data_IF_863461974603
#
_entry.id   IF_863461974603
#
_cell.length_a   1.000
_cell.length_b   1.000
_cell.length_c   1.000
_cell.angle_alpha   90.00
_cell.angle_beta   90.00
_cell.angle_gamma   90.00
#
_symmetry.space_group_name_H-M   'P 1'
#
loop_
_entity.id
_entity.type
_entity.pdbx_description
1 polymer ?
#
# COMPACT_ATOMS: atom_id res chain seq x y z
N UNK A 1 2.83 -15.05 9.60
CA UNK A 1 2.46 -13.49 9.81
C UNK A 1 1.18 -13.27 9.02
N UNK A 2 -0.15 -12.95 9.51
CA UNK A 2 -1.44 -13.00 8.71
C UNK A 2 -1.27 -11.12 8.34
N UNK A 3 -2.14 -10.88 6.75
CA UNK A 3 -2.17 -9.95 6.79
C UNK A 3 -3.70 -9.47 6.37
N UNK A 4 -3.87 -8.37 6.55
CA UNK A 4 -5.40 -8.06 5.88
C UNK A 4 -5.06 -7.09 4.97
N UNK A 5 -5.55 -7.22 4.15
CA UNK A 5 -5.52 -6.16 3.05
C UNK A 5 -6.71 -5.56 2.42
N UNK A 6 -6.73 -4.42 2.15
CA UNK A 6 -7.79 -3.66 1.84
C UNK A 6 -7.71 -2.88 0.44
N UNK A 7 -8.69 -2.45 -0.23
CA UNK A 7 -8.66 -1.22 -1.43
C UNK A 7 -10.20 -1.20 -1.81
N UNK A 8 -10.24 -0.15 -2.35
CA UNK A 8 -11.39 0.55 -3.21
C UNK A 8 -12.88 0.57 -2.48
N UNK A 9 -13.18 -0.70 -1.88
CA UNK A 9 -14.85 -0.85 -1.24
C UNK A 9 -14.03 -0.59 0.18
N UNK A 10 -14.61 -0.01 1.01
CA UNK A 10 -15.11 -0.21 2.41
C UNK A 10 -15.80 -1.27 2.85
N UNK A 11 -15.46 -2.51 3.57
CA UNK A 11 -15.98 -3.90 3.54
C UNK A 11 -16.68 -3.33 5.19
N UNK A 12 -18.13 -3.58 4.58
CA UNK A 12 -19.35 -3.18 5.52
C UNK A 12 -18.79 -3.89 6.95
N UNK A 13 -18.53 -5.38 7.00
CA UNK A 13 -18.13 -6.05 8.69
C UNK A 13 -17.26 -5.88 8.63
N UNK A 14 -16.43 -5.40 8.43
CA UNK A 14 -15.54 -4.62 9.06
C UNK A 14 -15.18 -3.48 9.85
N UNK A 15 -16.31 -2.59 9.61
CA UNK A 15 -16.88 -1.38 10.29
C UNK A 15 -17.72 -1.63 11.56
N UNK A 16 -18.22 -2.53 11.71
CA UNK A 16 -19.16 -3.19 13.10
C UNK A 16 -18.46 -3.46 14.09
N UNK A 17 -19.38 -4.29 14.61
CA UNK A 17 -18.93 -5.36 15.57
C UNK A 17 -17.83 -6.77 15.45
N UNK A 18 -18.63 -7.00 14.37
CA UNK A 18 -18.36 -8.28 13.86
C UNK A 18 -16.85 -8.00 13.04
N UNK A 19 -16.27 -7.20 12.95
CA UNK A 19 -15.33 -6.92 12.22
C UNK A 19 -13.63 -6.65 13.39
N UNK A 20 -14.07 -6.73 14.56
CA UNK A 20 -13.29 -6.93 15.46
C UNK A 20 -12.99 -7.84 15.70
N UNK A 21 -13.11 -9.13 15.64
CA UNK A 21 -12.23 -10.29 15.45
C UNK A 21 -11.07 -10.26 13.90
N UNK A 22 -11.63 -10.16 13.25
CA UNK A 22 -10.89 -10.02 11.84
C UNK A 22 -9.81 -8.87 12.79
N UNK A 23 -10.31 -8.11 12.64
CA UNK A 23 -8.94 -6.74 12.87
C UNK A 23 -8.15 -7.07 14.26
N UNK A 24 -8.16 -8.12 14.67
CA UNK A 24 -7.72 -8.94 15.97
C UNK A 24 -6.22 -9.91 15.46
N UNK A 25 -7.40 -10.01 14.76
CA UNK A 25 -6.16 -11.68 14.11
C UNK A 25 -5.69 -10.97 12.96
N UNK A 26 -5.32 -10.25 12.55
CA UNK A 26 -4.05 -9.77 11.51
C UNK A 26 -3.40 -9.08 12.00
N UNK A 27 -2.16 -9.37 11.70
CA UNK A 27 -1.08 -9.05 12.64
C UNK A 27 -0.18 -7.77 11.77
N UNK A 28 -1.12 -7.63 10.53
CA UNK A 28 -0.47 -6.45 9.40
C UNK A 28 -1.46 -5.91 8.73
N UNK A 29 -2.17 -4.34 8.75
CA UNK A 29 -3.22 -4.49 7.91
C UNK A 29 -2.78 -3.24 6.49
N UNK A 30 -3.04 -3.90 5.30
CA UNK A 30 -2.48 -3.02 3.75
C UNK A 30 -3.61 -2.31 3.25
N UNK A 31 -3.64 -1.02 3.04
CA UNK A 31 -4.47 -0.09 2.29
C UNK A 31 -3.99 0.30 1.05
N UNK A 32 -4.38 -0.40 -0.03
CA UNK A 32 -3.85 -0.03 -1.57
C UNK A 32 -4.18 0.98 -2.11
N UNK A 33 -5.13 1.85 -1.00
CA UNK A 33 -6.06 3.20 -1.14
C UNK A 33 -7.24 2.92 -1.69
N UNK A 34 -7.92 4.35 -2.03
CA UNK A 34 -9.19 4.56 -2.47
C UNK A 34 -10.28 4.07 -1.27
N UNK A 35 -10.35 4.12 -0.14
CA UNK A 35 -10.52 4.17 0.82
C UNK A 35 -10.82 5.66 2.05
N UNK A 36 -12.34 5.58 2.42
CA UNK A 36 -11.85 6.96 3.15
C UNK A 36 -10.84 7.08 4.98
N UNK A 37 -10.77 8.12 4.47
CA UNK A 37 -9.94 7.94 5.84
C UNK A 37 -9.91 7.67 6.87
N UNK A 38 -11.46 8.20 7.58
CA UNK A 38 -11.98 7.69 8.59
C UNK A 38 -12.07 5.95 8.69
N UNK A 39 -12.09 5.67 7.48
CA UNK A 39 -12.36 4.03 7.63
C UNK A 39 -11.06 3.28 8.09
N UNK A 40 -10.13 4.15 7.72
CA UNK A 40 -8.00 3.39 8.15
C UNK A 40 -8.14 3.78 10.27
N UNK A 41 -8.65 4.61 9.88
CA UNK A 41 -8.86 5.45 11.37
C UNK A 41 -9.40 4.76 12.46
N UNK A 42 -10.61 3.89 11.68
CA UNK A 42 -11.17 3.29 12.87
C UNK A 42 -11.06 2.16 13.52
N UNK A 43 -9.79 1.30 12.10
CA UNK A 43 -9.72 0.62 12.32
C UNK A 43 -8.33 0.19 13.56
N UNK A 44 -7.53 1.35 13.43
CA UNK A 44 -6.59 1.36 14.46
C UNK A 44 -7.20 1.69 16.06
N UNK A 45 -8.01 1.68 15.96
CA UNK A 45 -9.14 1.91 17.43
C UNK A 45 -9.44 0.45 17.94
N UNK A 46 -9.09 -1.03 16.87
CA UNK A 46 -9.83 -1.65 17.61
C UNK A 46 -8.91 -3.34 16.90
N UNK A 47 -7.58 -2.51 16.74
CA UNK A 47 -6.37 -3.53 16.55
C UNK A 47 -5.25 -3.20 17.21
N UNK A 48 -4.17 -4.02 17.62
CA UNK A 48 -2.71 -3.67 17.81
C UNK A 48 -1.91 -3.58 16.53
N UNK A 49 -2.45 -4.22 15.59
CA UNK A 49 -1.40 -4.46 14.18
C UNK A 49 -1.44 -3.08 13.71
N UNK A 50 -0.57 -2.52 13.13
CA UNK A 50 -0.11 -1.51 12.36
C UNK A 50 -0.94 -1.59 11.27
N UNK A 51 -0.97 -0.30 10.52
CA UNK A 51 -1.92 -0.31 9.69
C UNK A 51 -1.03 1.05 8.56
N UNK A 52 -0.61 -0.05 7.77
CA UNK A 52 0.00 0.62 6.05
C UNK A 52 -0.58 1.36 5.18
N UNK A 53 -0.77 2.53 5.00
CA UNK A 53 -1.27 2.76 3.67
C UNK A 53 -0.45 3.53 2.72
N UNK A 54 -1.42 3.48 1.35
CA UNK A 54 -0.57 4.36 0.63
C UNK A 54 -2.31 5.21 -0.04
N UNK A 55 -1.81 6.02 -1.10
CA UNK A 55 -3.29 6.85 -1.54
C UNK A 55 -3.75 5.93 -3.10
N UNK A 56 -5.05 6.20 -3.45
CA UNK A 56 -5.21 5.74 -4.48
C UNK A 56 -5.93 6.73 -5.26
N UNK A 57 -6.33 6.82 -6.39
CA UNK A 57 -6.88 8.37 -7.43
C UNK A 57 -7.79 9.23 -6.83
N UNK A 58 -8.60 8.70 -6.19
CA UNK A 58 -9.69 9.33 -5.32
C UNK A 58 -9.28 9.86 -3.91
N UNK A 59 -8.01 9.28 -3.33
CA UNK A 59 -7.67 9.80 -2.10
C UNK A 59 -7.08 11.30 -2.10
N UNK A 60 -7.44 12.42 -2.70
CA UNK A 60 -6.83 13.50 -2.76
C UNK A 60 -6.74 14.09 -1.67
N UNK A 61 -8.05 13.77 -0.66
CA UNK A 61 -8.16 14.45 0.63
C UNK A 61 -6.90 13.84 1.66
N UNK A 62 -6.35 13.00 1.50
CA UNK A 62 -5.21 12.66 2.73
C UNK A 62 -4.00 13.61 2.99
N UNK A 63 -3.92 14.32 2.06
CA UNK A 63 -2.70 15.29 2.20
C UNK A 63 -3.63 16.24 3.06
N UNK A 64 -4.64 16.73 3.66
CA UNK A 64 -5.43 17.39 4.16
C UNK A 64 -6.29 16.47 5.59
N UNK A 65 -6.04 15.88 5.54
CA UNK A 65 -6.80 14.75 6.34
C UNK A 65 -6.31 12.92 6.33
N UNK A 66 -5.47 12.87 6.45
CA UNK A 66 -4.56 11.53 6.30
C UNK A 66 -5.21 10.65 7.60
N UNK A 67 -5.07 9.22 7.15
CA UNK A 67 -5.69 8.35 8.15
C UNK A 67 -4.53 8.34 9.41
N UNK A 68 -5.58 8.71 10.45
CA UNK A 68 -5.26 9.10 11.73
C UNK A 68 -4.56 7.71 12.33
N UNK A 69 -3.32 7.62 13.42
CA UNK A 69 -2.84 6.47 13.75
C UNK A 69 -2.29 5.85 12.68
N UNK A 70 -2.26 5.68 11.55
CA UNK A 70 -1.56 4.63 10.09
C UNK A 70 -0.39 5.15 9.61
N UNK A 71 0.25 4.22 9.22
CA UNK A 71 1.33 4.35 8.80
C UNK A 71 1.54 5.08 7.34
N UNK A 72 2.12 5.93 6.94
CA UNK A 72 2.08 6.42 5.22
C UNK A 72 3.11 5.72 4.97
N UNK A 73 2.85 5.00 4.14
CA UNK A 73 3.92 4.38 2.81
C UNK A 73 3.99 5.03 1.63
N UNK A 74 3.22 5.95 1.11
CA UNK A 74 3.66 6.74 -0.08
C UNK A 74 4.84 7.21 -0.70
N UNK A 75 5.27 6.58 -1.70
CA UNK A 75 6.78 6.94 -2.35
C UNK A 75 7.58 7.25 -1.52
N UNK A 76 7.90 5.75 -0.44
CA UNK A 76 8.89 5.11 0.69
C UNK A 76 9.00 4.05 0.61
N UNK A 77 9.88 3.63 1.25
CA UNK A 77 10.20 2.21 1.88
C UNK A 77 9.93 2.10 3.57
N UNK A 78 9.23 1.49 3.72
CA UNK A 78 8.81 1.88 5.32
C UNK A 78 9.09 0.21 5.60
N UNK A 79 9.83 0.31 6.87
CA UNK A 79 9.92 -1.09 8.13
C UNK A 79 9.09 -1.13 9.05
N UNK A 80 8.02 -1.97 8.66
CA UNK A 80 6.80 -2.73 9.69
C UNK A 80 6.91 -3.85 9.80
N UNK A 81 7.24 -4.31 11.22
CA UNK A 81 7.44 -6.23 11.36
C UNK A 81 8.19 -6.41 10.56
N UNK A 82 9.23 -6.00 10.24
CA UNK A 82 10.94 -6.76 9.73
C UNK A 82 10.67 -6.81 8.15
N UNK A 83 9.22 -6.27 7.89
CA UNK A 83 8.73 -6.43 6.48
C UNK A 83 9.07 -4.72 5.70
N UNK A 84 9.89 -4.50 4.83
CA UNK A 84 10.22 -3.89 4.09
C UNK A 84 9.11 -3.65 3.03
N UNK A 85 8.31 -2.56 3.17
CA UNK A 85 6.78 -2.13 1.96
C UNK A 85 7.20 -1.03 1.42
N UNK A 86 7.40 -1.42 -0.30
CA UNK A 86 7.46 -0.31 -1.08
C UNK A 86 5.99 0.18 -1.66
N UNK A 87 5.18 1.68 -1.33
CA UNK A 87 4.57 1.98 -1.65
C UNK A 87 4.14 2.58 -2.44
N UNK A 88 3.69 2.66 -3.59
CA UNK A 88 3.54 3.36 -4.77
C UNK A 88 1.59 3.95 -4.84
N UNK A 89 1.13 4.58 -4.99
CA UNK A 89 0.08 5.10 -5.06
C UNK A 89 -0.45 5.45 -6.13
N UNK A 90 -1.85 6.04 -6.86
CA UNK A 90 -2.04 6.70 -7.62
C UNK A 90 -2.35 5.88 -9.32
N UNK A 91 -3.39 6.25 -9.97
CA UNK A 91 -3.44 5.47 -11.50
C UNK A 91 -2.82 6.22 -12.42
N UNK A 92 -2.78 5.65 -13.43
CA UNK A 92 -2.46 6.38 -15.07
C UNK A 92 -3.86 7.36 -14.65
N UNK A 93 -3.30 8.27 -15.78
CA UNK A 93 -3.56 9.58 -15.40
C UNK A 93 -4.93 9.94 -17.13
N UNK A 94 -5.85 9.65 -16.17
CA UNK A 94 -7.22 10.09 -17.15
C UNK A 94 -8.05 11.32 -17.02
N UNK A 95 -7.53 12.06 -15.65
CA UNK A 95 -7.79 13.30 -15.66
C UNK A 95 -7.12 14.07 -15.71
N UNK A 96 -6.44 15.02 -16.14
CA UNK A 96 -5.51 16.35 -16.24
C UNK A 96 -5.24 16.29 -14.91
N UNK A 97 -6.23 17.32 -13.64
CA UNK A 97 -5.88 18.04 -12.97
C UNK A 97 -5.78 17.12 -11.46
N UNK A 98 -5.86 15.95 -11.72
CA UNK A 98 -5.58 15.02 -10.30
C UNK A 98 -4.67 14.59 -10.18
N UNK A 99 -3.89 15.47 -8.77
CA UNK A 99 -2.29 15.42 -8.24
C UNK A 99 -2.48 13.65 -8.08
N UNK A 100 -3.19 12.86 -7.82
CA UNK A 100 -3.00 11.55 -7.40
C UNK A 100 -2.68 10.92 -8.53
N UNK A 101 -2.95 10.80 -10.00
CA UNK A 101 -2.68 10.04 -11.15
C UNK A 101 -1.39 10.95 -11.65
N UNK A 102 -0.70 9.47 -12.73
CA UNK A 102 0.60 10.30 -13.26
C UNK A 102 0.62 9.16 -14.38
N UNK A 103 1.14 9.78 -15.25
CA UNK A 103 1.46 9.56 -16.26
C UNK A 103 2.51 8.65 -16.55
N UNK A 104 3.13 7.55 -17.31
CA UNK A 104 3.97 6.52 -17.27
C UNK A 104 5.05 7.05 -16.75
N UNK A 105 5.83 7.68 -17.54
CA UNK A 105 7.12 8.50 -17.63
C UNK A 105 7.42 9.09 -15.84
N UNK A 106 6.26 9.79 -15.21
CA UNK A 106 5.99 10.25 -13.83
C UNK A 106 5.76 9.24 -12.95
N UNK A 107 5.48 8.17 -13.00
CA UNK A 107 5.71 7.20 -12.00
C UNK A 107 7.34 6.49 -12.05
N UNK A 108 7.51 6.28 -13.80
CA UNK A 108 9.06 5.84 -13.67
C UNK A 108 9.68 6.28 -13.08
N UNK A 109 9.65 8.32 -13.35
CA UNK A 109 10.65 8.85 -12.72
C UNK A 109 10.48 9.21 -10.52
N UNK A 110 9.42 8.33 -10.39
CA UNK A 110 8.97 8.41 -8.78
C UNK A 110 9.61 7.35 -8.29
N UNK A 111 9.79 6.53 -9.23
CA UNK A 111 10.47 4.96 -8.85
C UNK A 111 11.94 5.30 -8.62
N UNK A 112 12.41 6.03 -9.78
CA UNK A 112 13.87 6.72 -9.98
C UNK A 112 14.15 7.19 -8.71
N UNK A 113 13.60 8.17 -8.43
CA UNK A 113 13.47 8.74 -7.22
C UNK A 113 14.26 8.14 -5.70
N UNK A 114 13.76 6.69 -6.07
CA UNK A 114 13.79 5.89 -4.61
C UNK A 114 14.60 4.93 -4.86
N UNK A 115 15.29 5.00 -5.86
CA UNK A 115 16.90 4.52 -5.85
C UNK A 115 17.62 4.31 -5.29
N UNK A 116 17.86 5.23 -4.05
CA UNK A 116 18.76 5.75 -3.49
C UNK A 116 18.02 5.20 -1.99
N UNK A 117 16.82 5.20 -1.74
CA UNK A 117 16.25 4.52 -0.26
C UNK A 117 16.51 2.73 -1.06
N UNK A 118 16.00 2.17 -1.88
CA UNK A 118 15.58 1.21 -1.97
C UNK A 118 17.14 0.56 -2.02
N UNK A 119 18.13 1.06 -2.29
CA UNK A 119 19.86 0.11 -2.15
C UNK A 119 19.62 0.55 -0.81
N UNK A 120 19.80 1.71 0.27
CA UNK A 120 19.65 1.35 1.87
C UNK A 120 18.88 0.76 2.70
N UNK A 121 17.71 0.14 1.87
CA UNK A 121 17.32 -0.57 2.45
C UNK A 121 17.00 -2.11 1.95
N UNK A 122 18.21 -2.39 1.05
CA UNK A 122 18.80 -4.10 0.47
C UNK A 122 17.52 -4.08 -0.36
N UNK A 123 16.18 -3.53 -1.23
CA UNK A 123 15.04 -3.76 -1.46
C UNK A 123 14.13 -3.44 -0.76
N UNK A 124 12.78 -4.20 -1.15
CA UNK A 124 11.79 -4.29 -0.79
C UNK A 124 11.09 -5.76 -0.19
N UNK A 125 10.09 -6.45 0.30
CA UNK A 125 9.32 -7.28 0.35
C UNK A 125 7.76 -7.27 0.09
N UNK A 126 7.42 -6.42 -0.12
CA UNK A 126 5.84 -5.83 -0.66
C UNK A 126 6.09 -4.45 -1.69
N UNK A 127 5.72 -4.97 -2.89
CA UNK A 127 4.67 -3.80 -3.23
C UNK A 127 3.26 -3.50 -2.85
N UNK A 128 3.25 -1.90 -2.21
CA UNK A 128 1.90 -1.82 -2.35
C UNK A 128 1.58 -0.88 -3.23
N UNK A 129 0.88 -1.05 -4.03
CA UNK A 129 0.32 -0.11 -5.16
C UNK A 129 -0.93 0.07 -5.24
N UNK A 130 -1.26 1.15 -5.69
CA UNK A 130 -2.85 1.27 -5.75
C UNK A 130 -3.23 0.51 -7.56
N UNK A 131 -2.81 0.78 -8.36
CA UNK A 131 -2.60 0.40 -10.15
C UNK A 131 -2.34 -1.06 -10.16
N UNK A 132 -3.08 -1.74 -11.24
CA UNK A 132 -2.05 -3.03 -11.49
C UNK A 132 -0.94 -2.68 -12.16
N UNK A 133 -0.06 -3.87 -12.73
CA UNK A 133 0.55 -3.92 -13.66
C UNK A 133 0.12 -4.14 -15.46
N UNK A 134 0.83 -3.17 -15.98
CA UNK A 134 0.19 -3.17 -17.52
C UNK A 134 0.10 -4.59 -17.82
N UNK A 135 -1.03 -4.69 -18.42
CA UNK A 135 -1.00 -6.02 -19.01
C UNK A 135 -1.35 -7.45 -18.14
N UNK A 136 -1.23 -7.04 -17.00
CA UNK A 136 -1.97 -8.00 -15.68
C UNK A 136 -3.05 -7.61 -14.59
N UNK A 137 -4.10 -7.96 -14.68
CA UNK A 137 -4.98 -7.73 -14.12
C UNK A 137 -5.70 -6.05 -14.43
N UNK A 138 -5.00 -5.41 -15.32
CA UNK A 138 -5.39 -4.17 -15.61
C UNK A 138 -6.86 -4.56 -16.87
N UNK A 139 -7.58 -3.24 -17.22
CA UNK A 139 -8.41 -2.81 -18.50
C UNK A 139 -7.44 -2.59 -19.25
N UNK A 140 -8.43 -2.64 -20.27
CA UNK A 140 -8.43 -2.05 -21.97
C UNK A 140 -8.56 -0.34 -22.11
N UNK A 141 -8.98 0.05 -21.24
CA UNK A 141 -9.64 1.45 -21.39
C UNK A 141 -9.05 1.81 -20.16
N UNK A 142 -8.36 3.38 -20.88
CA UNK A 142 -6.99 4.30 -19.94
C UNK A 142 -7.55 4.74 -18.60
N UNK A 143 -8.80 4.55 -17.96
CA UNK A 143 -8.59 4.95 -16.17
C UNK A 143 -8.28 3.58 -15.58
N UNK A 144 -8.13 2.54 -16.10
CA UNK A 144 -8.22 0.88 -15.70
C UNK A 144 -6.57 0.75 -16.00
N UNK A 145 -6.10 1.16 -16.80
CA UNK A 145 -5.05 0.76 -17.39
C UNK A 145 -3.62 0.12 -16.42
N UNK A 146 -2.95 -0.15 -16.62
CA UNK A 146 -1.90 -0.63 -15.75
C UNK A 146 -0.76 0.22 -15.74
N UNK A 147 0.52 0.30 -15.06
CA UNK A 147 2.01 0.32 -15.21
C UNK A 147 3.06 -0.38 -15.88
N UNK A 148 3.77 -0.01 -17.07
CA UNK A 148 4.56 -0.60 -17.47
C UNK A 148 5.98 -0.58 -16.67
N UNK A 149 6.29 0.34 -16.07
CA UNK A 149 7.82 0.37 -15.08
C UNK A 149 7.37 -0.51 -13.53
N UNK A 150 6.07 -0.68 -13.38
CA UNK A 150 6.11 -2.09 -12.26
C UNK A 150 7.01 -3.76 -12.79
N UNK A 151 6.98 -3.71 -13.87
CA UNK A 151 7.82 -5.00 -14.62
C UNK A 151 9.14 -5.13 -13.75
N UNK A 152 9.74 -3.62 -15.02
CA UNK A 152 11.56 -3.93 -14.47
C UNK A 152 11.85 -3.58 -13.00
N UNK A 153 10.51 -2.91 -12.38
CA UNK A 153 11.10 -2.91 -10.66
C UNK A 153 10.79 -4.15 -10.18
N UNK A 154 9.87 -5.38 -10.15
CA UNK A 154 9.50 -6.32 -10.11
C UNK A 154 10.44 -7.35 -10.42
N UNK A 155 11.06 -7.23 -11.39
CA UNK A 155 12.10 -8.35 -12.03
C UNK A 155 13.43 -8.06 -11.38
N UNK A 156 13.55 -6.61 -10.62
CA UNK A 156 14.77 -6.27 -9.87
C UNK A 156 15.01 -6.54 -8.66
N UNK A 157 13.36 -6.32 -8.17
CA UNK A 157 13.78 -6.51 -6.66
C UNK A 157 13.10 -7.99 -5.91
N UNK A 158 12.33 -8.48 -6.69
CA UNK A 158 12.01 -9.76 -6.55
C UNK A 158 11.06 -10.03 -5.48
N UNK A 159 10.44 -9.14 -4.89
CA UNK A 159 9.37 -8.89 -4.13
C UNK A 159 8.44 -10.21 -3.67
N UNK A 160 8.24 -10.72 -2.31
CA UNK A 160 7.59 -11.75 -2.17
C UNK A 160 6.05 -11.78 -2.63
N UNK A 161 5.59 -10.63 -2.57
CA UNK A 161 4.23 -10.23 -3.01
C UNK A 161 3.97 -9.18 -3.62
N UNK A 162 2.82 -8.86 -4.82
CA UNK A 162 2.62 -7.27 -4.99
C UNK A 162 1.07 -7.31 -4.46
N UNK A 163 0.26 -6.25 -4.10
CA UNK A 163 -1.15 -6.01 -3.62
C UNK A 163 -1.76 -4.54 -4.67
N UNK A 164 -2.28 -5.17 -4.56
CA UNK A 164 -3.00 -3.52 -6.01
C UNK A 164 -4.70 -3.43 -5.76
N UNK A 165 -5.63 -2.35 -5.93
CA UNK A 165 -6.70 -2.62 -5.86
C UNK A 165 -7.04 -1.52 -7.36
N UNK A 166 -7.80 -0.47 -7.35
CA UNK A 166 -8.55 0.21 -8.60
C UNK A 166 -9.04 -0.53 -9.71
N UNK A 167 -8.75 -1.73 -10.12
CA UNK A 167 -9.96 -2.83 -10.91
C UNK A 167 -10.77 -3.22 -9.97
N UNK A 168 -11.98 -3.04 -10.14
CA UNK A 168 -13.12 -3.15 -9.17
C UNK A 168 -13.72 -4.84 -9.76
N UNK A 169 -13.91 -5.51 -9.25
CA UNK A 169 -14.97 -7.10 -9.46
C UNK A 169 -16.16 -6.69 -10.45
N UNK A 170 -16.58 -5.59 -9.72
CA UNK A 170 -18.28 -5.14 -10.76
C UNK A 170 -17.99 -4.69 -12.15
N UNK A 171 -16.57 -3.96 -12.56
CA UNK A 171 -16.19 -3.99 -13.64
C UNK A 171 -15.79 -4.96 -14.71
N UNK A 172 -15.89 -6.44 -14.03
CA UNK A 172 -14.92 -7.17 -14.61
C UNK A 172 -15.17 -7.89 -16.09
N UNK A 173 -16.80 -8.24 -15.79
CA UNK A 173 -17.97 -8.18 -16.86
C UNK A 173 -17.40 -9.84 -16.42
N UNK A 174 -17.24 -10.52 -15.42
CA UNK A 174 -17.23 -11.82 -14.94
C UNK A 174 -15.53 -12.51 -14.85
N UNK A 175 -14.45 -11.57 -15.93
CA UNK A 175 -13.56 -12.03 -15.60
C UNK A 175 -12.38 -11.44 -15.21
N UNK A 176 -13.03 -11.16 -13.68
CA UNK A 176 -12.25 -10.81 -13.10
C UNK A 176 -11.17 -12.25 -11.43
N UNK A 177 -9.83 -11.57 -11.95
CA UNK A 177 -9.23 -12.71 -11.35
C UNK A 177 -8.30 -11.99 -10.14
N UNK A 178 -8.61 -12.54 -9.09
CA UNK A 178 -7.98 -11.77 -7.48
C UNK A 178 -6.78 -12.04 -7.72
N UNK A 179 -6.01 -12.73 -8.30
CA UNK A 179 -4.73 -13.49 -7.79
C UNK A 179 -4.34 -13.93 -9.22
N UNK A 180 -3.16 -13.15 -9.92
CA UNK A 180 -2.38 -12.82 -11.12
C UNK A 180 -0.73 -13.63 -10.41
N UNK A 181 0.28 -13.50 -11.88
CA UNK A 181 1.23 -14.12 -11.42
C UNK A 181 2.25 -13.00 -12.41
N UNK A 182 3.42 -12.57 -11.85
CA UNK A 182 4.53 -11.91 -13.13
C UNK A 182 5.37 -12.39 -12.62
N UNK A 183 6.09 -13.28 -13.79
CA UNK A 183 7.53 -14.01 -13.02
C UNK A 183 7.94 -14.21 -11.95
N UNK A 184 7.04 -15.15 -11.26
CA UNK A 184 6.84 -16.22 -10.20
C UNK A 184 6.57 -15.38 -9.12
N UNK A 185 6.18 -13.94 -9.00
CA UNK A 185 5.68 -13.45 -8.12
C UNK A 185 4.15 -12.99 -7.81
N UNK A 186 3.78 -13.20 -6.92
CA UNK A 186 1.95 -13.26 -7.16
C UNK A 186 1.50 -11.74 -6.76
N UNK A 187 0.62 -11.11 -7.67
CA UNK A 187 0.50 -10.20 -8.12
C UNK A 187 -1.24 -10.39 -7.55
N UNK A 188 -1.81 -9.36 -6.29
CA UNK A 188 -3.07 -9.79 -6.04
C UNK A 188 -4.02 -8.93 -5.98
N UNK A 189 -5.38 -8.58 -6.56
CA UNK A 189 -5.81 -7.56 -6.15
C UNK A 189 -6.84 -7.50 -4.96
N UNK A 190 -6.99 -6.33 -3.99
CA UNK A 190 -7.47 -6.24 -2.84
C UNK A 190 -8.69 -5.76 -2.68
N UNK A 191 -9.31 -5.65 -4.00
CA UNK A 191 -10.84 -5.15 -3.80
C UNK A 191 -11.71 -5.24 -3.03
N UNK A 192 -12.33 -4.08 -2.02
CA UNK A 192 -13.03 -4.91 -1.03
C UNK A 192 -11.78 -5.72 0.39
N UNK A 193 -11.70 -6.88 0.17
CA UNK A 193 -10.60 -7.30 1.20
C UNK A 193 -9.69 -8.16 0.86
N UNK A 194 -8.71 -8.82 1.32
CA UNK A 194 -8.03 -10.05 1.16
C UNK A 194 -7.11 -10.48 2.19
N UNK A 195 -7.16 -11.52 2.77
CA UNK A 195 -6.26 -12.03 3.81
C UNK A 195 -5.56 -13.18 2.60
N UNK A 196 -3.78 -12.78 3.56
CA UNK A 196 -3.02 -13.52 2.82
C UNK A 196 -2.19 -13.61 4.48
N UNK A 197 -1.66 -14.54 3.78
CA UNK A 197 -0.57 -15.67 5.05
C UNK A 197 0.77 -15.21 4.54
N UNK A 198 1.58 -14.88 4.98
CA UNK A 198 3.39 -14.00 4.58
C UNK A 198 3.94 -15.69 4.92
N UNK A 199 4.46 -16.49 3.88
CA UNK A 199 4.89 -17.77 3.47
C UNK A 199 6.25 -17.90 4.62
N UNK A 200 5.91 -19.14 5.00
CA UNK A 200 7.21 -19.67 6.59
C UNK A 200 8.46 -19.79 6.20
N UNK A 201 8.66 -19.95 4.67
CA UNK A 201 9.65 -19.67 4.30
C UNK A 201 10.20 -18.07 4.50
N UNK A 202 9.66 -17.15 4.56
CA UNK A 202 9.98 -15.80 4.49
C UNK A 202 11.09 -15.68 6.09
N UNK A 203 11.89 -15.38 5.93
CA UNK A 203 12.54 -14.99 6.93
C UNK A 203 12.87 -13.01 6.42
N UNK A 204 12.92 -12.05 7.53
CA UNK A 204 12.99 -10.83 8.07
C UNK A 204 14.54 -10.48 7.61
N UNK A 205 14.97 -10.06 6.04
CA UNK A 205 16.03 -9.98 5.86
C UNK A 205 16.52 -8.96 6.19
N UNK A 206 18.07 -8.74 7.46
CA UNK A 206 18.52 -7.96 7.99
C UNK A 206 18.94 -6.70 7.69
N UNK A 207 17.66 -6.31 7.85
CA UNK A 207 17.59 -4.69 7.25
C UNK A 207 18.24 -3.79 8.34
N UNK A 208 19.26 -2.98 8.07
CA UNK A 208 20.35 -1.99 9.26
C UNK A 208 19.21 -1.42 9.89
N UNK A 209 19.12 -1.30 11.43
CA UNK A 209 18.17 -0.55 12.56
C UNK A 209 18.17 0.53 12.31
N UNK A 210 18.60 1.46 11.57
CA UNK A 210 19.11 2.88 11.23
C UNK A 210 17.33 4.35 11.47
N UNK A 211 16.84 3.23 10.64
CA UNK A 211 15.43 4.05 10.36
C UNK A 211 14.65 3.92 11.58
N UNK A 212 14.31 3.44 12.51
CA UNK A 212 13.35 3.56 13.20
C UNK A 212 13.82 4.42 13.90
N UNK A 213 15.24 4.95 14.32
CA UNK A 213 14.94 5.93 15.52
C UNK A 213 15.12 7.26 15.07
N UNK A 214 14.94 7.51 14.17
CA UNK A 214 14.97 9.35 13.68
C UNK A 214 14.03 10.08 13.68
N UNK A 215 12.60 9.56 13.49
CA UNK A 215 10.88 10.38 13.81
C UNK A 215 11.09 9.93 14.97
N UNK A 216 11.13 9.90 16.17
CA UNK A 216 10.76 10.01 17.81
C UNK A 216 11.43 11.07 18.39
N UNK A 217 12.65 11.50 17.40
CA UNK A 217 13.23 12.57 18.66
C UNK A 217 12.45 14.38 17.97
N UNK A 218 11.68 14.48 17.51
CA UNK A 218 11.19 15.47 16.87
C UNK A 218 9.99 15.90 17.63
N UNK A 219 9.83 15.93 19.05
CA UNK A 219 8.49 16.69 19.81
C UNK A 219 8.51 16.26 20.83
N UNK A 220 9.64 17.39 21.68
CA UNK A 220 9.85 17.64 23.00
C UNK A 220 9.56 19.34 22.92
N UNK A 221 8.47 20.11 23.08
CA UNK A 221 8.28 21.11 23.44
C UNK A 221 8.98 21.76 24.47
N UNK A 222 9.21 22.88 24.14
CA UNK A 222 10.10 23.75 25.50
C UNK A 222 9.20 24.12 26.23
N UNK A 223 9.73 23.93 27.54
CA UNK A 223 8.76 24.13 29.03
C UNK A 223 8.32 25.66 28.90
N UNK A 224 7.56 25.91 28.98
CA UNK A 224 7.35 27.56 29.93
C UNK A 224 7.34 27.63 30.87
N UNK A 225 8.77 28.10 31.56
CA UNK A 225 9.16 29.10 32.83
C UNK A 225 8.14 30.25 32.42
N UNK A 226 7.33 30.78 33.63
CA UNK A 226 6.94 31.94 33.98
C UNK A 226 6.25 31.79 35.02
N UNK A 227 6.97 32.54 35.91
CA UNK A 227 6.21 33.16 37.40
C UNK A 227 5.17 32.62 38.04
#
# INVERSE_FOLDING_TARGET
>A
MHILVLADDPVQRLWGEYGKETLKAADLILSCGDLPSSYLSYMTCFTSAPVVYIHGNHDTGYETRPPEGCVNAEGHVVLVKGLRILGLGGSIRYRPDVPTMFSEEEMARRIQKLRRELKRAGGFDILLAHSPIAGLGDQEDLAHRGFECFKPLLSEYRPVVMFHGHVHQAYSAGKFQRVREWDGIPVINACGSYEYDLPDTWSPSGAPTCFARRKMKSRAEPGDEHF
#
